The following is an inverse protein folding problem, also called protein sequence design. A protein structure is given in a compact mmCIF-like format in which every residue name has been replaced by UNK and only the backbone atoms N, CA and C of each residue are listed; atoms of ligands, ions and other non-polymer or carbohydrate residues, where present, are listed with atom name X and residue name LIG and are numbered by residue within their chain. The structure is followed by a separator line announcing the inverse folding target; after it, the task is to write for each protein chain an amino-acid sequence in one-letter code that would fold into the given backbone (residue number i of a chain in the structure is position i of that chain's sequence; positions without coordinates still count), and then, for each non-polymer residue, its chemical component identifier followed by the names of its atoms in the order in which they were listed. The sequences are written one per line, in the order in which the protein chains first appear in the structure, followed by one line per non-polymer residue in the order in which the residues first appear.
data_IF_039995849237
#
_entry.id   IF_039995849237
#
_cell.length_a   1.000
_cell.length_b   1.000
_cell.length_c   1.000
_cell.angle_alpha   90.00
_cell.angle_beta   90.00
_cell.angle_gamma   90.00
#
_symmetry.space_group_name_H-M   'P 1'
#
loop_
_entity.id
_entity.type
_entity.pdbx_description
1 polymer ?
#
# COMPACT_ATOMS: atom_id res chain seq x y z
N UNK A 1 -23.23 0.19 4.48
CA UNK A 1 -22.73 -0.56 3.07
C UNK A 1 -22.04 -0.25 1.73
N UNK A 2 -22.31 1.16 1.62
CA UNK A 2 -21.58 1.64 0.67
C UNK A 2 -19.98 1.38 0.60
N UNK A 3 -19.21 1.53 1.95
CA UNK A 3 -18.04 1.47 2.43
C UNK A 3 -17.36 0.47 1.54
N UNK A 4 -17.75 -0.62 1.94
CA UNK A 4 -17.36 -2.05 1.59
C UNK A 4 -16.87 -1.62 -0.16
N UNK A 5 -17.73 -1.53 -0.82
CA UNK A 5 -17.97 -1.49 -2.47
C UNK A 5 -16.61 -0.91 -2.78
N UNK A 6 -16.18 0.38 -2.21
CA UNK A 6 -15.32 1.12 -2.61
C UNK A 6 -14.02 0.81 -1.81
N UNK A 7 -14.17 0.41 -0.80
CA UNK A 7 -12.73 -0.35 -0.48
C UNK A 7 -12.47 -1.71 -1.34
N UNK A 8 -12.72 -2.36 -1.64
CA UNK A 8 -13.25 -3.44 -2.02
C UNK A 8 -12.61 -3.02 -4.00
N UNK A 9 -13.15 -2.27 -4.26
CA UNK A 9 -12.55 -1.72 -6.14
C UNK A 9 -11.19 -1.07 -5.73
N UNK A 10 -10.77 -0.30 -4.74
CA UNK A 10 -9.57 0.24 -4.18
C UNK A 10 -8.52 -1.11 -4.46
N UNK A 11 -8.89 -1.78 -3.35
CA UNK A 11 -8.07 -3.13 -2.96
C UNK A 11 -7.37 -4.07 -4.41
N UNK A 12 -9.03 -3.85 -5.05
CA UNK A 12 -8.67 -4.92 -6.60
C UNK A 12 -7.87 -4.04 -7.24
N UNK A 13 -7.47 -2.50 -7.26
CA UNK A 13 -6.70 -1.76 -7.95
C UNK A 13 -5.09 -1.85 -7.51
N UNK A 14 -5.30 -1.78 -6.51
CA UNK A 14 -4.00 -2.71 -5.81
C UNK A 14 -3.43 -3.15 -5.96
N UNK A 15 -4.55 -5.04 -6.19
CA UNK A 15 -4.31 -6.27 -6.60
C UNK A 15 -3.52 -6.77 -8.16
N UNK A 16 -4.16 -5.53 -8.66
CA UNK A 16 -4.22 -5.38 -10.02
C UNK A 16 -2.28 -5.23 -10.29
N UNK A 17 -2.36 -3.82 -9.56
CA UNK A 17 -1.06 -3.45 -9.93
C UNK A 17 0.08 -4.04 -9.42
N UNK A 18 -0.08 -4.65 -8.67
CA UNK A 18 0.83 -5.58 -7.71
C UNK A 18 0.82 -6.98 -9.19
N UNK A 19 -0.38 -7.17 -9.58
CA UNK A 19 0.35 -8.40 -10.49
C UNK A 19 0.86 -8.26 -12.05
N UNK A 20 -0.13 -6.70 -12.19
CA UNK A 20 0.82 -6.23 -13.69
C UNK A 20 2.33 -5.86 -13.20
N UNK A 21 2.85 -5.31 -12.49
CA UNK A 21 3.79 -4.32 -12.28
C UNK A 21 4.68 -4.94 -11.58
N UNK A 22 4.64 -6.26 -10.90
CA UNK A 22 5.37 -7.16 -9.75
C UNK A 22 6.36 -7.72 -11.06
N UNK A 23 5.81 -8.28 -12.06
CA UNK A 23 6.84 -8.89 -13.01
C UNK A 23 7.72 -8.21 -13.99
N UNK A 24 7.35 -6.87 -13.95
CA UNK A 24 8.17 -5.77 -14.90
C UNK A 24 9.15 -4.61 -13.93
N UNK A 25 8.64 -4.89 -12.58
CA UNK A 25 9.52 -3.85 -12.00
C UNK A 25 10.81 -5.08 -11.90
N UNK A 26 12.19 -4.03 -11.81
CA UNK A 26 13.37 -4.47 -11.99
C UNK A 26 13.69 -5.10 -10.49
N UNK A 27 14.37 -5.94 -9.71
CA UNK A 27 14.43 -6.37 -8.50
C UNK A 27 15.24 -5.73 -7.59
N UNK A 28 15.26 -4.39 -7.76
CA UNK A 28 16.08 -3.62 -6.70
C UNK A 28 14.68 -2.86 -6.27
N UNK A 29 13.37 -2.26 -7.24
CA UNK A 29 12.67 -1.77 -6.66
C UNK A 29 12.12 -1.96 -4.88
N UNK A 30 12.85 -2.74 -4.20
CA UNK A 30 11.75 -3.92 -2.90
C UNK A 30 11.58 -2.64 -2.35
N UNK A 31 10.11 -2.88 -1.67
CA UNK A 31 9.96 -1.67 -0.58
C UNK A 31 10.81 -1.97 0.63
N UNK A 32 11.01 -0.87 0.99
CA UNK A 32 12.21 -0.99 2.06
C UNK A 32 11.09 -1.40 3.38
N UNK A 33 10.30 -1.18 3.41
CA UNK A 33 9.41 -1.32 4.43
C UNK A 33 8.41 -2.56 4.98
N UNK A 34 8.27 -3.44 5.93
CA UNK A 34 7.19 -4.30 6.26
C UNK A 34 6.29 -4.47 7.01
N UNK A 35 4.97 -4.35 6.48
CA UNK A 35 4.45 -5.34 5.19
C UNK A 35 4.63 -3.90 4.24
N UNK A 36 4.84 -4.79 3.49
CA UNK A 36 5.09 -4.03 2.16
C UNK A 36 4.11 -3.04 1.34
N UNK A 37 4.37 -1.23 0.99
CA UNK A 37 3.75 -0.23 0.79
C UNK A 37 2.21 -0.65 0.30
N UNK A 38 2.38 -1.83 -0.74
CA UNK A 38 0.74 -2.01 -1.22
C UNK A 38 0.41 -2.99 -0.25
N UNK A 39 0.72 -3.59 0.42
CA UNK A 39 -0.05 -4.39 1.56
C UNK A 39 -0.53 -4.02 2.55
N UNK A 40 -0.02 -3.13 2.78
CA UNK A 40 0.14 -1.52 3.89
C UNK A 40 -1.17 -1.18 3.74
N UNK A 41 -1.40 -0.88 2.31
CA UNK A 41 -2.44 -0.22 1.77
C UNK A 41 -3.75 -0.92 1.98
N UNK A 42 -3.95 -2.10 1.40
CA UNK A 42 -4.61 -3.00 1.86
C UNK A 42 -5.26 -2.94 3.24
N UNK A 43 -4.45 -3.35 3.81
CA UNK A 43 -4.77 -3.46 5.06
C UNK A 43 -5.53 -2.34 6.19
N UNK A 44 -4.62 -1.21 5.92
CA UNK A 44 -5.15 0.54 6.28
C UNK A 44 -6.27 0.67 5.68
N UNK A 45 -6.55 -0.14 4.54
CA UNK A 45 -8.14 0.49 3.73
C UNK A 45 -9.09 -0.45 4.26
N UNK A 46 -9.06 -1.95 5.17
CA UNK A 46 -9.58 -2.61 5.56
C UNK A 46 -9.92 -2.59 7.42
N UNK A 47 -8.71 -1.53 7.75
CA UNK A 47 -8.68 -1.48 9.34
C UNK A 47 -9.82 0.14 9.48
N UNK A 48 -9.33 1.19 8.51
CA UNK A 48 -9.55 2.36 8.84
C UNK A 48 -10.79 2.92 7.79
N UNK A 49 -10.93 2.09 6.79
CA UNK A 49 -12.07 2.57 5.91
C UNK A 49 -11.39 3.10 4.66
N UNK A 50 -11.57 3.73 3.41
CA UNK A 50 -11.34 3.26 2.10
C UNK A 50 -10.31 5.01 1.98
N UNK A 51 -11.18 6.40 2.55
CA UNK A 51 -10.35 7.49 2.40
C UNK A 51 -9.20 7.60 3.86
N UNK A 52 -9.42 6.90 5.06
CA UNK A 52 -8.48 7.12 5.95
C UNK A 52 -7.09 6.29 5.39
N UNK A 53 -7.50 5.23 4.60
CA UNK A 53 -6.45 4.03 4.62
C UNK A 53 -5.88 4.49 3.36
N UNK A 54 -6.64 5.06 2.25
CA UNK A 54 -5.95 5.89 1.12
C UNK A 54 -4.32 6.95 1.87
N UNK A 55 -5.10 7.99 2.25
CA UNK A 55 -4.47 8.89 3.28
C UNK A 55 -3.48 8.33 3.60
N UNK A 56 -3.19 7.28 4.72
CA UNK A 56 -2.39 6.67 5.51
C UNK A 56 -1.00 5.77 4.45
N UNK A 57 -2.06 5.13 3.29
CA UNK A 57 -1.02 4.49 2.50
C UNK A 57 -0.34 5.55 1.00
N UNK A 58 -0.69 6.21 0.49
CA UNK A 58 0.04 7.76 0.52
C UNK A 58 1.09 8.25 1.19
N UNK A 59 0.50 8.84 2.13
CA UNK A 59 2.51 9.77 3.26
C UNK A 59 3.21 8.50 3.02
N UNK A 60 2.69 7.18 3.32
CA UNK A 60 3.67 5.72 3.53
C UNK A 60 4.60 6.12 2.49
N UNK A 61 4.00 5.75 1.11
CA UNK A 61 4.57 5.55 -0.19
C UNK A 61 5.29 7.18 -0.45
N UNK A 62 4.97 8.63 0.14
CA UNK A 62 5.94 9.62 -0.12
C UNK A 62 7.39 9.02 0.73
N UNK A 63 6.70 8.23 1.90
CA UNK A 63 8.22 8.03 2.57
C UNK A 63 9.10 6.65 1.84
N UNK A 64 8.55 5.91 0.96
CA UNK A 64 8.78 4.64 0.44
C UNK A 64 10.21 5.49 -0.60
N UNK A 65 11.12 6.27 -0.26
CA UNK A 65 12.38 6.69 -0.96
C UNK A 65 13.73 5.70 -0.17
N UNK A 66 14.49 5.47 -1.26
CA UNK A 66 15.91 5.13 -1.10
C UNK A 66 16.79 5.77 0.32
N UNK A 67 16.31 6.60 0.86
CA UNK A 67 16.75 8.01 1.22
C UNK A 67 16.57 7.79 2.84
N UNK A 68 15.11 6.98 2.60
CA UNK A 68 14.33 7.04 4.22
C UNK A 68 15.16 6.36 5.14
N UNK A 69 15.30 7.05 6.40
CA UNK A 69 16.04 5.69 7.76
C UNK A 69 14.91 5.85 8.59
N UNK A 70 13.86 6.11 9.03
CA UNK A 70 12.46 5.34 9.26
C UNK A 70 12.33 3.37 9.59
N UNK A 71 12.22 3.83 10.79
CA UNK A 71 11.43 2.48 10.77
C UNK A 71 10.96 1.53 9.77
N UNK A 72 11.89 0.06 9.36
CA UNK A 72 10.63 -0.12 8.43
C UNK A 72 9.55 -1.42 8.72
N UNK A 73 9.27 -1.37 10.01
CA UNK A 73 8.26 -2.10 10.74
C UNK A 73 6.99 -1.17 10.55
N UNK A 74 6.14 -1.11 10.11
CA UNK A 74 4.94 0.03 10.46
C UNK A 74 3.31 -0.69 10.06
N UNK A 75 2.50 -1.20 11.00
CA UNK A 75 1.23 -1.89 10.90
C UNK A 75 0.33 -0.86 10.62
N UNK A 76 -0.96 -1.07 10.02
CA UNK A 76 -1.90 -0.32 10.05
C UNK A 76 -2.60 -0.70 11.11
#
# INVERSE_FOLDING_TARGET
MLSNAVASLLILFVKIYQKFISPIKPKKIKCRFHPTCSNYAISAIRKYGPAVGVKKSINRLWRCRPDNTESCIDYP
#
